data_IF_164686802942
#
_entry.id   IF_164686802942
#
_cell.length_a   1.000
_cell.length_b   1.000
_cell.length_c   1.000
_cell.angle_alpha   90.00
_cell.angle_beta   90.00
_cell.angle_gamma   90.00
#
_symmetry.space_group_name_H-M   'P 1'
#
loop_
_entity.id
_entity.type
_entity.pdbx_description
1 polymer ?
#
# COMPACT_ATOMS: atom_id res chain seq x y z
N UNK A 1 -0.91 -0.53 -35.88
CA UNK A 1 -0.37 -1.64 -34.70
C UNK A 1 0.21 -2.94 -35.14
N UNK A 2 0.86 -3.52 -35.04
CA UNK A 2 1.47 -5.14 -35.26
C UNK A 2 0.31 -6.23 -34.49
N UNK A 3 -0.37 -5.80 -34.03
CA UNK A 3 -0.99 -6.88 -32.80
C UNK A 3 -2.67 -6.63 -33.38
N UNK A 4 -3.11 -5.87 -33.89
CA UNK A 4 -4.22 -5.68 -34.27
C UNK A 4 -5.82 -5.74 -33.35
N UNK A 5 -5.04 -4.89 -32.16
CA UNK A 5 -6.32 -5.11 -31.07
C UNK A 5 -7.53 -3.87 -31.49
N UNK A 6 -8.40 -4.79 -31.25
CA UNK A 6 -9.82 -3.52 -31.33
C UNK A 6 -10.63 -2.90 -30.29
N UNK A 7 -10.24 -3.57 -28.83
CA UNK A 7 -10.98 -3.69 -27.92
C UNK A 7 -9.75 -3.04 -26.83
N UNK A 8 -10.13 -2.63 -26.10
CA UNK A 8 -9.13 -2.51 -24.72
C UNK A 8 -9.30 -3.90 -23.60
N UNK A 9 -10.21 -4.89 -24.15
CA UNK A 9 -10.35 -6.63 -23.95
C UNK A 9 -9.11 -7.42 -24.45
N UNK A 10 -9.01 -7.28 -25.53
CA UNK A 10 -8.23 -7.87 -26.55
C UNK A 10 -6.21 -7.53 -25.70
N UNK A 11 -6.28 -6.19 -25.58
CA UNK A 11 -5.28 -5.70 -24.57
C UNK A 11 -5.18 -6.64 -23.53
N UNK A 12 -6.27 -6.37 -22.62
CA UNK A 12 -6.26 -7.02 -21.30
C UNK A 12 -5.94 -8.32 -21.29
N UNK A 13 -6.62 -9.22 -22.24
CA UNK A 13 -6.74 -11.11 -22.82
C UNK A 13 -5.06 -11.26 -22.97
N UNK A 14 -4.33 -10.46 -23.67
CA UNK A 14 -2.77 -9.99 -23.85
C UNK A 14 -1.97 -10.57 -22.92
N UNK A 15 -1.21 -11.69 -23.71
CA UNK A 15 -0.02 -12.65 -22.44
C UNK A 15 1.20 -11.72 -22.40
N UNK A 16 1.20 -11.35 -23.15
CA UNK A 16 2.31 -10.37 -23.07
C UNK A 16 2.49 -8.60 -23.28
N UNK A 17 2.81 -7.61 -22.24
CA UNK A 17 3.33 -6.58 -22.33
C UNK A 17 3.00 -5.84 -23.51
N UNK A 18 1.89 -5.04 -24.06
CA UNK A 18 1.48 -4.64 -25.02
C UNK A 18 2.56 -2.86 -25.12
N UNK A 19 2.73 -2.11 -24.38
CA UNK A 19 3.71 -1.17 -24.37
C UNK A 19 4.72 -1.71 -23.34
N UNK A 20 6.51 -1.38 -24.30
CA UNK A 20 7.71 -1.72 -23.69
C UNK A 20 8.19 -0.35 -23.93
N UNK A 21 9.24 0.43 -22.81
CA UNK A 21 10.44 1.30 -23.15
C UNK A 21 11.06 0.49 -24.09
N UNK A 22 11.50 1.31 -25.14
CA UNK A 22 12.15 0.91 -25.94
C UNK A 22 14.03 0.32 -25.33
N UNK A 23 14.48 -0.25 -25.75
CA UNK A 23 16.09 -0.81 -25.21
C UNK A 23 17.06 0.33 -24.23
N UNK A 24 17.04 1.10 -25.08
CA UNK A 24 17.91 2.39 -24.20
C UNK A 24 17.21 2.92 -23.22
N UNK A 25 15.97 2.97 -23.02
CA UNK A 25 14.97 3.61 -22.25
C UNK A 25 15.02 2.74 -21.22
N UNK A 26 14.90 0.86 -20.95
CA UNK A 26 14.39 0.74 -20.35
C UNK A 26 15.89 0.15 -19.47
N UNK A 27 17.36 0.00 -19.91
CA UNK A 27 18.63 0.42 -19.32
C UNK A 27 18.53 1.25 -18.43
N UNK A 28 18.35 3.19 -19.18
CA UNK A 28 18.60 4.39 -18.53
C UNK A 28 17.37 3.80 -17.21
N UNK A 29 16.25 3.40 -17.23
CA UNK A 29 15.48 3.55 -16.44
C UNK A 29 15.36 2.86 -15.12
N UNK A 30 15.93 1.59 -15.92
CA UNK A 30 16.96 0.65 -14.65
C UNK A 30 17.82 0.99 -13.86
N UNK A 31 18.73 1.79 -14.81
CA UNK A 31 20.03 2.75 -13.54
C UNK A 31 19.16 3.84 -12.96
N UNK A 32 18.49 4.39 -13.22
CA UNK A 32 18.22 5.42 -12.73
C UNK A 32 17.27 4.64 -11.09
N UNK A 33 16.44 3.84 -11.08
CA UNK A 33 16.10 2.99 -10.27
C UNK A 33 16.87 2.71 -8.89
N UNK A 34 17.91 1.98 -9.43
CA UNK A 34 18.99 1.31 -8.77
C UNK A 34 19.95 2.30 -8.06
N UNK A 35 20.16 3.35 -8.54
CA UNK A 35 21.02 4.79 -8.29
C UNK A 35 19.86 5.13 -6.99
N UNK A 36 18.57 5.31 -7.45
CA UNK A 36 17.38 5.86 -6.18
C UNK A 36 17.01 5.57 -4.83
N UNK A 37 17.48 3.58 -5.45
CA UNK A 37 17.33 2.79 -4.64
C UNK A 37 18.35 2.39 -3.22
N UNK A 38 19.67 2.71 -3.77
CA UNK A 38 20.60 2.84 -3.08
C UNK A 38 21.14 4.49 -2.42
N UNK A 39 20.65 5.40 -3.16
CA UNK A 39 21.08 6.64 -2.38
C UNK A 39 19.95 7.53 -1.84
N UNK A 40 18.84 7.16 -2.18
CA UNK A 40 17.43 7.74 -1.86
C UNK A 40 16.65 7.24 -1.14
N UNK A 41 16.16 5.98 -1.29
CA UNK A 41 15.60 5.10 -0.48
C UNK A 41 15.77 4.40 1.14
N UNK A 42 17.26 4.26 0.79
CA UNK A 42 18.01 3.86 2.15
C UNK A 42 18.45 5.27 2.64
N UNK A 43 18.49 6.31 2.13
CA UNK A 43 18.99 7.28 3.16
C UNK A 43 18.32 7.83 4.39
N UNK A 44 18.96 7.65 5.30
CA UNK A 44 18.54 7.76 7.03
C UNK A 44 17.34 8.90 7.00
N UNK A 45 17.48 10.04 6.40
CA UNK A 45 15.95 10.83 6.28
C UNK A 45 14.82 10.56 5.70
N UNK A 46 14.95 9.85 4.35
CA UNK A 46 13.75 9.18 4.62
C UNK A 46 13.51 7.95 4.70
N UNK A 47 14.34 6.25 5.27
CA UNK A 47 14.57 5.77 6.08
C UNK A 47 13.74 5.52 7.17
N UNK A 48 14.29 6.35 8.78
CA UNK A 48 13.86 6.54 9.56
C UNK A 48 12.24 6.96 10.07
N UNK A 49 11.43 7.79 8.96
CA UNK A 49 10.22 8.03 9.15
C UNK A 49 9.36 7.02 8.61
N UNK A 50 9.92 6.31 7.45
CA UNK A 50 9.13 4.83 6.96
C UNK A 50 9.02 3.75 8.31
N UNK A 51 10.24 3.90 8.83
CA UNK A 51 10.39 2.57 9.81
C UNK A 51 9.51 3.36 11.04
N UNK A 52 9.02 4.53 11.63
CA UNK A 52 8.52 5.02 12.24
C UNK A 52 6.82 4.53 11.64
N UNK A 53 6.37 5.18 10.37
CA UNK A 53 5.44 4.89 9.88
C UNK A 53 5.23 3.65 10.23
N UNK A 54 5.89 1.94 9.76
CA UNK A 54 5.54 1.17 9.93
C UNK A 54 5.07 0.43 11.15
N UNK A 55 5.86 0.99 11.95
CA UNK A 55 5.90 0.18 13.75
C UNK A 55 4.57 1.05 13.96
N UNK A 56 3.92 2.49 13.73
CA UNK A 56 2.64 3.12 14.06
C UNK A 56 1.65 2.10 13.22
N UNK A 57 1.42 1.91 12.06
CA UNK A 57 0.75 0.95 11.68
C UNK A 57 0.73 -0.37 11.85
N UNK A 58 1.43 -1.35 12.38
CA UNK A 58 1.38 -2.52 13.07
C UNK A 58 0.93 -2.31 14.58
N UNK A 59 0.73 -1.49 15.23
CA UNK A 59 0.54 -1.36 16.28
C UNK A 59 -0.61 -0.96 16.34
N UNK A 60 -1.38 -0.19 15.64
CA UNK A 60 -2.86 0.13 15.43
C UNK A 60 -3.19 -1.21 14.41
N UNK A 61 -3.13 -1.77 13.91
CA UNK A 61 -3.44 -3.12 13.36
C UNK A 61 -3.48 -3.57 14.38
N UNK A 62 -3.04 -3.88 15.13
CA UNK A 62 -2.93 -5.49 16.06
C UNK A 62 -3.59 -4.80 17.02
N UNK A 63 -3.91 -3.73 17.78
CA UNK A 63 -4.90 -3.04 18.65
C UNK A 63 -6.38 -2.97 18.18
N UNK A 64 -6.52 -3.01 16.54
CA UNK A 64 -8.27 -3.04 16.18
C UNK A 64 -8.03 -5.00 16.18
N UNK A 65 -7.55 -5.77 15.83
CA UNK A 65 -7.01 -7.23 15.63
C UNK A 65 -7.82 -7.78 17.33
N UNK A 66 -6.97 -7.02 17.89
CA UNK A 66 -7.45 -7.58 19.64
C UNK A 66 -8.55 -6.71 19.88
N UNK A 67 -8.80 -5.45 19.56
CA UNK A 67 -10.18 -5.03 20.18
C UNK A 67 -10.97 -4.53 19.04
N UNK A 68 -11.82 -5.26 18.28
CA UNK A 68 -12.69 -4.97 17.04
C UNK A 68 -13.51 -3.82 17.36
N UNK A 69 -13.88 -3.74 18.74
CA UNK A 69 -14.81 -2.38 18.90
C UNK A 69 -14.27 -1.05 18.40
N UNK A 70 -13.06 -0.77 18.31
CA UNK A 70 -12.50 0.43 18.12
C UNK A 70 -12.78 0.49 16.67
N UNK A 71 -12.72 0.07 15.76
CA UNK A 71 -13.59 -0.06 14.40
C UNK A 71 -14.66 1.28 13.72
N UNK A 72 -15.77 0.86 14.58
CA UNK A 72 -17.21 1.18 14.66
C UNK A 72 -17.70 0.56 13.98
N UNK A 73 -19.03 0.86 14.11
CA UNK A 73 -20.27 -0.08 14.09
C UNK A 73 -20.21 -0.14 12.31
N UNK A 74 -20.01 0.91 11.52
CA UNK A 74 -20.34 0.37 9.95
C UNK A 74 -18.71 -0.86 9.52
N UNK A 75 -17.80 -0.51 9.69
CA UNK A 75 -16.70 -1.46 10.21
C UNK A 75 -17.25 -2.76 10.63
N UNK A 76 -17.59 -3.17 11.58
CA UNK A 76 -18.24 -4.36 12.39
C UNK A 76 -18.74 -4.94 11.78
N UNK A 77 -20.22 -4.31 11.17
CA UNK A 77 -20.66 -5.14 10.19
C UNK A 77 -20.25 -5.73 8.78
N UNK A 78 -19.01 -4.78 8.23
CA UNK A 78 -18.40 -5.88 7.49
C UNK A 78 -17.79 -7.01 7.67
N UNK A 79 -17.11 -6.92 9.55
CA UNK A 79 -16.47 -8.27 9.66
C UNK A 79 -16.92 -9.54 9.49
N UNK A 80 -18.83 -9.33 9.56
CA UNK A 80 -19.69 -10.80 9.42
C UNK A 80 -19.41 -11.43 7.29
N UNK A 81 -18.96 -9.89 6.97
CA UNK A 81 -19.13 -10.51 5.36
C UNK A 81 -17.71 -11.11 5.12
N UNK A 82 -16.69 -10.31 5.70
CA UNK A 82 -15.37 -10.38 4.80
C UNK A 82 -14.48 -11.08 6.21
N UNK A 83 -14.65 -11.18 7.41
CA UNK A 83 -13.62 -11.61 8.30
C UNK A 83 -12.55 -10.23 9.01
N UNK A 84 -12.81 -10.56 10.52
CA UNK A 84 -12.21 -9.52 11.10
C UNK A 84 -10.92 -8.73 10.54
N UNK A 85 -9.65 -9.88 9.72
CA UNK A 85 -8.58 -9.36 9.20
C UNK A 85 -8.40 -8.49 8.10
N UNK A 86 -9.42 -9.36 6.84
CA UNK A 86 -9.56 -8.32 6.22
C UNK A 86 -10.14 -7.03 5.73
N UNK A 87 -11.22 -6.80 7.18
CA UNK A 87 -11.84 -5.57 7.18
C UNK A 87 -11.11 -4.56 7.76
N UNK A 88 -10.00 -5.05 8.83
CA UNK A 88 -9.03 -4.27 9.70
C UNK A 88 -8.05 -3.96 8.12
N UNK A 89 -7.50 -4.34 7.59
CA UNK A 89 -7.05 -4.31 6.48
C UNK A 89 -7.23 -3.23 5.92
N UNK A 90 -8.51 -3.25 5.01
CA UNK A 90 -9.61 -2.31 4.59
C UNK A 90 -9.52 -1.15 5.04
N UNK A 91 -9.74 -1.12 6.70
CA UNK A 91 -9.83 -0.10 7.78
C UNK A 91 -8.47 1.03 7.42
N UNK A 92 -7.08 0.07 7.96
CA UNK A 92 -6.14 1.08 7.62
C UNK A 92 -5.85 1.15 6.65
N UNK A 93 -6.49 0.87 5.46
CA UNK A 93 -5.64 1.04 3.63
C UNK A 93 -6.16 2.65 3.49
N UNK A 94 -7.56 2.84 4.53
CA UNK A 94 -8.01 4.04 4.10
C UNK A 94 -8.12 4.86 5.02
N UNK A 95 -7.37 4.68 5.63
CA UNK A 95 -6.74 5.65 7.03
C UNK A 95 -6.00 6.82 6.06
N UNK A 96 -5.90 8.59 6.17
CA UNK A 96 -4.61 9.10 5.89
C UNK A 96 -3.15 9.28 7.09
N UNK A 97 -2.12 9.69 6.55
CA UNK A 97 -1.38 9.82 7.50
C UNK A 97 -1.48 10.16 8.88
N UNK A 98 -1.96 11.41 8.72
CA UNK A 98 -2.71 12.30 10.06
C UNK A 98 -3.79 11.83 10.87
N UNK A 99 -4.49 10.67 9.95
CA UNK A 99 -5.39 10.17 10.55
C UNK A 99 -4.72 8.94 11.58
N UNK A 100 -4.06 8.22 10.49
CA UNK A 100 -3.36 6.89 11.48
C UNK A 100 -2.56 7.16 12.71
N UNK A 101 -1.84 8.56 12.70
CA UNK A 101 -1.26 9.17 14.01
C UNK A 101 -2.25 9.50 14.96
N UNK A 102 -3.46 9.77 14.88
CA UNK A 102 -4.18 10.33 15.68
C UNK A 102 -4.96 8.74 16.22
N UNK A 103 -4.83 8.19 15.65
CA UNK A 103 -5.80 6.86 16.04
C UNK A 103 -4.79 6.08 17.03
N UNK A 104 -2.65 5.57 16.15
CA UNK A 104 -1.97 5.60 17.43
C UNK A 104 -2.43 6.14 18.50
N UNK A 105 -2.08 7.37 18.44
CA UNK A 105 -2.33 8.26 19.93
C UNK A 105 -3.11 8.11 20.88
N UNK A 106 -4.74 7.95 20.03
CA UNK A 106 -5.77 7.24 21.09
C UNK A 106 -5.70 6.07 21.63
N UNK A 107 -5.08 4.86 21.30
CA UNK A 107 -4.56 3.69 21.18
C UNK A 107 -3.52 3.54 22.95
N UNK A 108 -2.57 4.12 22.50
CA UNK A 108 -1.32 4.56 23.61
C UNK A 108 -1.36 5.22 24.71
N UNK A 109 -2.26 6.16 24.43
CA UNK A 109 -2.50 7.01 26.14
C UNK A 109 -4.19 6.59 26.89
N UNK A 110 -4.35 5.17 26.56
CA UNK A 110 -5.06 4.53 27.58
C UNK A 110 -4.50 3.70 28.53
#
# INVERSE_FOLDING_TARGET
>A
SKNGFQSSDDIRRHSEKVIRNSKNVAVSSNDLRVFLFKNLYHHKDVSTPNLRGEHIISEVFDSLIKNPSLLGETSNKRIENYGLHRTVCDYVAGMTDRYVMEKYDSITNQ
#
